data_IF_906361570883
#
_entry.id   IF_906361570883
#
_cell.length_a   1.000
_cell.length_b   1.000
_cell.length_c   1.000
_cell.angle_alpha   90.00
_cell.angle_beta   90.00
_cell.angle_gamma   90.00
#
_symmetry.space_group_name_H-M   'P 1'
#
loop_
_entity.id
_entity.type
_entity.pdbx_description
1 polymer ?
#
# COMPACT_ATOMS: atom_id res chain seq x y z
N UNK A 1 12.16 10.23 -7.05
CA UNK A 1 10.85 9.50 -6.02
C UNK A 1 11.46 8.17 -5.91
N UNK A 2 11.16 8.24 -4.85
CA UNK A 2 11.78 7.06 -3.67
C UNK A 2 10.04 5.91 -3.34
N UNK A 3 9.11 6.46 -3.23
CA UNK A 3 7.61 5.63 -3.35
C UNK A 3 6.61 6.22 -4.24
N UNK A 4 5.97 5.37 -4.73
CA UNK A 4 4.66 5.35 -5.01
C UNK A 4 3.75 4.82 -4.15
N UNK A 5 2.80 5.23 -4.02
CA UNK A 5 1.49 5.17 -2.73
C UNK A 5 0.18 4.97 -4.11
N UNK A 6 0.16 3.41 -4.11
CA UNK A 6 -1.08 3.20 -5.27
C UNK A 6 -2.31 3.10 -4.35
N UNK A 7 -3.74 3.66 -4.48
CA UNK A 7 -5.14 3.84 -3.88
C UNK A 7 -6.37 3.57 -4.79
N UNK A 8 -6.21 2.33 -4.66
CA UNK A 8 -7.53 1.88 -5.87
C UNK A 8 -9.27 2.43 -4.90
N UNK A 9 -9.76 3.03 -5.80
CA UNK A 9 -10.95 3.90 -5.36
C UNK A 9 -12.42 3.17 -6.22
N UNK A 10 -13.12 2.59 -5.19
CA UNK A 10 -14.55 2.48 -5.52
C UNK A 10 -15.53 2.67 -4.18
N UNK A 11 -16.31 3.06 -4.55
CA UNK A 11 -17.51 2.75 -3.52
C UNK A 11 -16.82 3.92 -1.89
N UNK A 12 -15.92 4.54 -1.60
CA UNK A 12 -15.45 5.11 -0.45
C UNK A 12 -15.81 6.68 -0.37
N UNK A 13 -16.56 6.94 -0.83
CA UNK A 13 -17.05 8.77 -0.60
C UNK A 13 -16.53 8.77 0.93
N UNK A 14 -17.47 7.70 1.84
CA UNK A 14 -16.92 8.08 3.59
C UNK A 14 -15.89 7.91 4.00
N UNK A 15 -14.70 7.55 3.40
CA UNK A 15 -13.35 7.08 3.94
C UNK A 15 -12.21 7.61 3.13
N UNK A 16 -12.16 7.80 1.62
CA UNK A 16 -11.44 8.52 0.89
C UNK A 16 -10.26 10.28 1.36
N UNK A 17 -11.07 10.50 2.12
CA UNK A 17 -11.11 12.00 2.69
C UNK A 17 -10.08 11.52 3.99
N UNK A 18 -10.36 10.65 4.96
CA UNK A 18 -9.52 10.46 5.91
C UNK A 18 -8.23 9.80 5.34
N UNK A 19 -8.26 8.70 4.31
CA UNK A 19 -6.94 7.99 3.73
C UNK A 19 -6.26 8.98 3.14
N UNK A 20 -6.51 10.21 2.18
CA UNK A 20 -5.53 11.14 1.82
C UNK A 20 -5.07 12.10 3.08
N UNK A 21 -5.77 12.70 3.75
CA UNK A 21 -5.26 13.36 5.07
C UNK A 21 -4.18 12.75 5.71
N UNK A 22 -4.59 11.76 5.96
CA UNK A 22 -3.54 10.93 6.73
C UNK A 22 -2.33 10.67 6.02
N UNK A 23 -2.03 10.85 4.56
CA UNK A 23 -0.77 10.57 3.57
C UNK A 23 -0.20 12.23 4.38
N UNK A 24 -1.27 12.96 3.48
CA UNK A 24 -0.80 14.66 3.55
C UNK A 24 -0.08 15.17 4.83
N UNK A 25 -0.90 14.61 6.05
CA UNK A 25 -0.54 15.61 7.16
C UNK A 25 0.91 15.53 7.92
N UNK A 26 1.65 13.93 6.94
CA UNK A 26 2.78 13.77 7.46
C UNK A 26 4.10 14.37 7.11
N UNK A 27 3.70 16.01 6.87
CA UNK A 27 4.60 16.98 6.46
C UNK A 27 5.80 16.32 5.72
N UNK A 28 6.06 15.42 4.80
CA UNK A 28 7.26 14.88 4.36
C UNK A 28 7.41 15.65 2.94
N UNK A 29 8.81 15.33 2.65
CA UNK A 29 9.01 15.87 1.22
C UNK A 29 8.26 15.45 -0.28
N UNK A 30 7.11 16.36 -0.55
CA UNK A 30 6.78 15.45 -1.78
C UNK A 30 7.65 15.60 -3.34
N UNK A 31 8.50 16.05 -3.06
CA UNK A 31 9.63 14.92 -4.82
C UNK A 31 9.86 13.55 -4.15
N UNK A 32 9.67 13.43 -2.69
CA UNK A 32 10.44 11.66 -2.57
C UNK A 32 8.95 10.91 -2.83
N UNK A 33 7.77 11.22 -3.05
CA UNK A 33 6.99 10.33 -3.09
C UNK A 33 5.60 10.41 -3.85
N UNK A 34 5.09 9.69 -4.31
CA UNK A 34 3.92 10.28 -5.16
C UNK A 34 2.42 9.43 -4.52
N UNK A 35 1.17 9.70 -4.90
CA UNK A 35 -0.02 9.13 -4.37
C UNK A 35 -0.16 8.91 -6.05
N UNK A 36 -0.34 7.61 -6.39
CA UNK A 36 -1.33 7.60 -7.44
C UNK A 36 -2.76 6.63 -6.88
N UNK A 37 -3.95 7.64 -7.48
CA UNK A 37 -5.35 7.45 -7.38
C UNK A 37 -5.71 6.42 -8.57
N UNK A 38 -6.18 5.43 -8.35
CA UNK A 38 -7.26 4.79 -9.45
C UNK A 38 -8.51 4.71 -9.12
N UNK A 39 -9.51 5.57 -10.01
CA UNK A 39 -10.68 5.42 -10.17
C UNK A 39 -10.84 4.24 -10.76
N UNK A 40 -11.46 3.17 -10.43
CA UNK A 40 -12.21 2.25 -10.81
C UNK A 40 -13.27 2.33 -11.48
N UNK A 41 -14.08 3.12 -11.40
CA UNK A 41 -15.76 3.71 -12.48
C UNK A 41 -15.91 3.82 -10.95
N UNK A 42 -16.23 4.41 -9.84
CA UNK A 42 -16.89 4.67 -8.82
C UNK A 42 -18.14 5.56 -9.27
N UNK A 43 -19.23 4.77 -8.91
CA UNK A 43 -20.57 5.69 -9.11
C UNK A 43 -20.60 6.89 -7.95
N UNK A 44 -20.26 7.19 -6.90
CA UNK A 44 -20.08 7.69 -5.95
C UNK A 44 -19.34 9.12 -5.91
N UNK A 45 -19.51 10.11 -5.21
CA UNK A 45 -19.03 10.81 -4.92
C UNK A 45 -17.23 11.08 -4.15
N UNK A 46 -16.69 9.86 -4.36
CA UNK A 46 -15.38 9.87 -4.32
C UNK A 46 -14.00 10.65 -4.99
N UNK A 47 -14.71 10.31 -6.42
CA UNK A 47 -13.85 11.38 -6.81
C UNK A 47 -14.00 12.93 -6.96
N UNK A 48 -14.49 13.16 -6.27
CA UNK A 48 -14.98 14.55 -6.01
C UNK A 48 -14.65 15.35 -4.58
N UNK A 49 -14.07 14.50 -4.00
CA UNK A 49 -13.23 14.33 -2.78
C UNK A 49 -11.67 14.13 -3.66
N UNK A 50 -11.78 13.47 -4.02
CA UNK A 50 -9.64 13.63 -4.78
C UNK A 50 -9.60 14.62 -5.39
N UNK A 51 -10.50 15.37 -5.54
CA UNK A 51 -10.33 16.61 -6.39
C UNK A 51 -10.09 17.86 -6.05
N UNK A 52 -10.18 18.09 -4.66
CA UNK A 52 -10.33 18.95 -3.84
C UNK A 52 -8.06 18.87 -3.46
N UNK A 53 -8.15 17.61 -3.23
CA UNK A 53 -6.16 17.31 -3.41
C UNK A 53 -5.62 17.82 -4.29
N UNK A 54 -5.40 17.00 -5.73
CA UNK A 54 -4.96 17.82 -6.90
C UNK A 54 -4.68 18.96 -6.70
N UNK A 55 -5.74 19.53 -6.39
CA UNK A 55 -5.32 21.36 -6.45
C UNK A 55 -4.36 21.26 -5.25
N UNK A 56 -4.30 20.60 -4.60
CA UNK A 56 -3.73 21.23 -3.87
C UNK A 56 -1.60 20.18 -3.70
N UNK A 57 -1.63 19.24 -4.25
CA UNK A 57 -0.58 18.42 -4.17
C UNK A 57 -0.24 18.21 -5.76
N UNK A 58 0.78 18.43 -6.18
CA UNK A 58 1.31 18.06 -7.36
C UNK A 58 1.63 16.84 -7.72
N UNK A 59 2.20 16.29 -7.05
CA UNK A 59 2.64 14.84 -6.39
C UNK A 59 1.32 13.61 -6.41
N UNK A 60 -0.04 13.88 -6.56
CA UNK A 60 -0.89 13.05 -6.64
C UNK A 60 -1.55 13.24 -8.00
N UNK A 61 -1.57 12.06 -8.27
CA UNK A 61 -1.94 11.95 -10.03
C UNK A 61 -3.58 10.91 -10.17
N UNK A 62 -4.27 10.99 -10.76
CA UNK A 62 -5.53 10.15 -10.93
C UNK A 62 -5.30 9.60 -12.10
N UNK A 63 -5.79 7.75 -12.47
CA UNK A 63 -6.13 7.12 -13.38
C UNK A 63 -7.71 6.77 -13.58
N UNK A 64 -7.98 7.08 -14.55
CA UNK A 64 -9.50 6.96 -14.99
C UNK A 64 -9.80 5.19 -15.24
N UNK A 65 -10.44 4.24 -14.80
CA UNK A 65 -10.89 2.78 -15.68
C UNK A 65 -12.64 2.72 -15.30
N UNK A 66 -12.42 1.66 -16.43
CA UNK A 66 -13.67 0.89 -15.91
C UNK A 66 -13.65 0.23 -14.70
N UNK A 67 -15.15 -0.07 -14.33
CA UNK A 67 -14.92 -1.03 -12.98
C UNK A 67 -14.29 -2.13 -13.48
N UNK A 68 -13.16 -2.78 -13.13
CA UNK A 68 -12.68 -4.30 -13.23
C UNK A 68 -12.10 -4.81 -12.43
N UNK A 69 -12.45 -4.00 -11.00
CA UNK A 69 -11.44 -4.62 -9.78
C UNK A 69 -10.80 -4.27 -8.92
N UNK A 70 -10.51 -3.83 -7.57
CA UNK A 70 -9.07 -4.04 -6.95
C UNK A 70 -7.89 -4.53 -7.43
N UNK A 71 -7.84 -5.93 -8.11
CA UNK A 71 -6.49 -6.76 -8.62
C UNK A 71 -6.02 -5.82 -10.24
N UNK A 72 -7.08 -5.26 -10.68
CA UNK A 72 -7.03 -4.58 -12.12
C UNK A 72 -6.49 -2.98 -11.52
N UNK A 73 -7.36 -2.64 -10.66
CA UNK A 73 -6.46 -1.30 -10.28
C UNK A 73 -5.49 -1.07 -9.85
N UNK A 74 -5.32 -2.09 -8.32
CA UNK A 74 -3.69 -2.14 -7.72
C UNK A 74 -2.59 -2.59 -9.43
N UNK A 75 -3.14 -3.14 -10.49
CA UNK A 75 -2.10 -3.27 -11.18
C UNK A 75 -1.94 -2.38 -12.16
N UNK A 76 -2.95 -1.53 -12.76
CA UNK A 76 -3.05 0.07 -12.99
C UNK A 76 -2.19 0.91 -12.58
N UNK A 77 -1.85 1.06 -11.12
CA UNK A 77 -0.97 1.80 -10.99
C UNK A 77 0.51 1.52 -10.57
N UNK A 78 0.18 0.13 -10.29
CA UNK A 78 1.91 0.09 -10.35
C UNK A 78 2.31 -0.33 -12.13
N UNK A 79 1.48 0.12 -12.75
CA UNK A 79 2.09 0.10 -14.45
C UNK A 79 2.56 1.58 -14.93
N UNK A 80 2.16 2.36 -13.75
CA UNK A 80 2.38 3.72 -14.11
C UNK A 80 3.87 4.28 -13.02
N UNK A 81 3.42 3.20 -11.78
CA UNK A 81 4.11 4.20 -10.60
C UNK A 81 5.91 4.63 -11.35
N UNK A 82 6.06 5.25 -10.93
CA UNK A 82 7.66 5.73 -10.97
C UNK A 82 8.85 5.51 -9.73
N UNK A 83 8.09 5.19 -8.71
CA UNK A 83 8.93 4.87 -7.12
C UNK A 83 9.87 3.94 -7.46
N UNK A 84 10.97 4.02 -6.82
CA UNK A 84 11.65 2.64 -6.89
C UNK A 84 11.28 1.78 -5.83
N UNK A 85 10.08 2.07 -4.63
CA UNK A 85 9.22 1.18 -4.25
C UNK A 85 7.79 1.61 -4.31
N UNK A 86 6.79 0.76 -4.20
CA UNK A 86 5.69 0.62 -4.43
C UNK A 86 5.04 -0.02 -2.68
N UNK A 87 4.04 0.74 -2.53
CA UNK A 87 2.54 0.65 -1.68
C UNK A 87 1.26 0.53 -1.94
N UNK A 88 0.62 -0.04 -1.49
CA UNK A 88 -0.40 -0.23 -2.05
C UNK A 88 -1.39 -0.39 -0.45
N UNK A 89 -2.46 1.28 -0.83
CA UNK A 89 -2.95 1.07 0.27
C UNK A 89 -4.30 1.35 -0.12
N UNK A 90 -5.47 0.88 1.45
CA UNK A 90 -6.77 0.93 0.55
C UNK A 90 -7.52 1.92 1.05
N UNK A 91 -8.44 2.20 0.51
CA UNK A 91 -8.88 3.75 0.45
C UNK A 91 -10.21 3.62 1.40
N UNK A 92 -10.06 2.83 2.41
CA UNK A 92 -10.75 3.10 3.63
C UNK A 92 -9.65 2.94 4.84
N UNK A 93 -8.80 2.80 4.52
CA UNK A 93 -7.18 2.68 5.63
C UNK A 93 -7.05 4.38 5.75
N UNK A 94 -5.99 4.44 6.94
CA UNK A 94 -5.48 5.30 7.48
C UNK A 94 -3.46 5.07 7.07
N UNK A 95 -2.85 5.77 7.17
CA UNK A 95 -1.40 5.85 7.57
C UNK A 95 -1.32 6.51 9.04
N UNK A 96 -0.47 5.69 9.83
CA UNK A 96 0.21 6.56 11.17
C UNK A 96 0.68 7.78 10.65
N UNK A 97 0.86 8.60 11.89
CA UNK A 97 1.82 9.47 11.49
C UNK A 97 3.54 9.30 11.60
N UNK A 98 4.60 10.00 10.57
CA UNK A 98 6.00 9.70 10.44
C UNK A 98 5.60 8.30 9.48
N UNK A 99 5.01 7.60 9.14
CA UNK A 99 4.63 6.25 8.27
C UNK A 99 5.93 6.84 7.25
N UNK A 100 5.44 7.48 6.23
CA UNK A 100 5.90 7.79 4.71
C UNK A 100 7.90 7.74 5.24
N UNK A 101 7.67 8.69 6.35
CA UNK A 101 9.32 9.15 6.71
C UNK A 101 10.25 7.86 7.03
N UNK A 102 9.49 7.05 8.14
CA UNK A 102 9.65 5.79 8.31
C UNK A 102 10.18 4.81 7.22
N UNK A 103 8.93 4.54 6.55
CA UNK A 103 9.00 3.81 4.87
C UNK A 103 10.41 4.08 4.03
N UNK A 104 10.37 5.46 4.05
CA UNK A 104 11.40 5.70 3.26
C UNK A 104 13.17 5.30 3.85
N UNK A 105 13.33 6.00 5.51
CA UNK A 105 14.23 5.61 6.01
C UNK A 105 14.81 4.06 5.94
N UNK A 106 13.64 3.38 5.96
CA UNK A 106 13.75 1.57 6.10
C UNK A 106 14.39 1.16 4.47
N UNK A 107 13.87 2.04 3.28
CA UNK A 107 13.99 1.75 1.85
C UNK A 107 15.74 1.90 1.97
N UNK A 108 16.14 3.19 2.15
CA UNK A 108 17.62 3.38 2.14
C UNK A 108 18.53 2.67 2.63
N UNK A 109 17.87 2.36 4.22
CA UNK A 109 18.84 1.15 4.85
C UNK A 109 19.16 0.17 4.87
N UNK A 110 18.05 -0.61 4.30
CA UNK A 110 18.19 -2.16 4.03
C UNK A 110 17.69 -2.68 2.46
N UNK A 111 17.35 -1.63 1.56
CA UNK A 111 17.23 -2.02 0.70
C UNK A 111 17.17 -3.25 -0.12
N UNK A 112 16.25 -3.99 0.73
CA UNK A 112 15.59 -5.01 0.80
C UNK A 112 14.31 -4.95 -0.34
N UNK A 113 13.84 -6.62 -1.07
CA UNK A 113 12.98 -6.34 -1.87
C UNK A 113 11.72 -6.23 -1.27
N UNK A 114 11.11 -6.37 -0.31
CA UNK A 114 9.88 -6.71 0.48
C UNK A 114 10.17 -5.97 2.11
N UNK A 115 9.44 -5.05 2.08
CA UNK A 115 9.77 -4.24 3.68
C UNK A 115 8.38 -4.50 4.15
N UNK A 116 8.19 -5.05 5.03
CA UNK A 116 6.96 -5.54 6.36
C UNK A 116 6.73 -4.68 7.16
N UNK A 117 5.62 -4.24 7.23
CA UNK A 117 5.03 -3.48 9.32
C UNK A 117 3.99 -3.90 9.42
N UNK A 118 3.93 -3.46 10.61
CA UNK A 118 2.50 -3.86 11.15
C UNK A 118 1.48 -2.84 11.11
N UNK A 119 -0.18 -3.64 10.82
CA UNK A 119 -0.97 -2.42 11.15
C UNK A 119 -2.13 -2.41 12.41
N UNK A 120 -2.26 -1.35 12.33
CA UNK A 120 -2.93 -1.33 13.71
C UNK A 120 -4.55 -1.55 13.48
N UNK A 121 -5.56 -2.07 13.83
CA UNK A 121 -7.19 -2.09 14.03
C UNK A 121 -7.27 -1.48 14.83
N UNK A 122 -8.54 -0.53 14.28
CA UNK A 122 -9.00 0.70 15.45
C UNK A 122 -10.13 0.63 15.09
N UNK A 123 -11.46 0.78 16.21
CA UNK A 123 -12.68 0.65 16.13
C UNK A 123 -12.87 2.14 15.86
N UNK A 124 -14.16 1.63 15.61
CA UNK A 124 -15.47 2.49 15.46
C UNK A 124 -15.54 4.13 15.93
N UNK A 125 -15.10 3.80 17.44
CA UNK A 125 -14.83 4.88 18.53
C UNK A 125 -12.92 5.06 18.37
N UNK A 126 -12.31 4.62 17.37
CA UNK A 126 -10.99 5.26 17.41
C UNK A 126 -9.91 4.82 18.55
N UNK A 127 -10.58 3.91 19.22
CA UNK A 127 -9.40 2.85 20.18
C UNK A 127 -8.90 2.00 19.53
N UNK A 128 -7.53 1.77 19.29
CA UNK A 128 -7.24 0.79 18.71
C UNK A 128 -7.30 -0.70 19.79
N UNK A 129 -8.00 -1.85 18.66
CA UNK A 129 -8.30 -2.67 18.98
C UNK A 129 -7.37 -4.03 19.34
N UNK A 130 -6.27 -3.53 18.07
CA UNK A 130 -4.84 -4.91 18.37
C UNK A 130 -4.31 -4.10 17.37
N UNK A 131 -2.79 -4.86 17.90
CA UNK A 131 -1.66 -4.61 16.81
C UNK A 131 -1.39 -5.85 16.05
N UNK A 132 -1.72 -5.36 14.64
CA UNK A 132 -1.52 -6.81 14.09
C UNK A 132 -0.12 -7.07 13.30
N UNK A 133 0.59 -7.82 13.86
CA UNK A 133 2.04 -7.79 13.05
C UNK A 133 2.02 -8.19 12.01
N UNK A 134 3.15 -7.64 10.99
CA UNK A 134 3.46 -8.45 9.57
C UNK A 134 4.39 -9.52 10.08
N UNK A 135 4.28 -9.57 11.30
CA UNK A 135 5.34 -11.19 11.67
C UNK A 135 4.32 -11.84 12.62
N UNK A 136 3.59 -12.46 12.38
CA UNK A 136 2.87 -13.71 13.64
C UNK A 136 3.12 -14.98 13.26
N UNK A 137 4.39 -15.45 14.40
CA UNK A 137 4.30 -16.96 14.24
C UNK A 137 4.61 -16.98 15.75
N UNK A 138 4.09 -17.77 16.95
CA UNK A 138 4.93 -18.33 17.77
C UNK A 138 6.10 -18.40 17.54
N UNK A 139 6.55 -19.10 16.63
CA UNK A 139 7.87 -19.74 16.29
C UNK A 139 9.04 -19.09 16.02
N UNK A 140 8.31 -17.83 15.39
CA UNK A 140 9.30 -17.04 14.74
C UNK A 140 9.59 -15.40 15.17
N UNK A 141 10.01 -15.30 16.65
CA UNK A 141 10.10 -13.81 16.99
C UNK A 141 11.25 -13.19 16.41
N UNK A 142 10.73 -12.51 15.16
CA UNK A 142 12.13 -11.40 14.84
C UNK A 142 12.06 -10.25 15.57
N UNK A 143 13.13 -9.54 15.61
CA UNK A 143 13.08 -8.32 16.25
C UNK A 143 12.87 -7.16 15.14
N UNK A 144 12.57 -6.11 15.39
CA UNK A 144 12.88 -5.01 14.25
C UNK A 144 14.00 -4.75 13.83
N UNK A 145 13.73 -4.26 12.61
CA UNK A 145 14.99 -4.40 11.75
C UNK A 145 15.94 -5.76 11.36
N UNK A 146 15.50 -7.13 11.21
CA UNK A 146 15.77 -8.14 10.92
C UNK A 146 15.72 -8.29 9.21
N UNK A 147 16.96 -8.44 8.59
CA UNK A 147 16.37 -8.73 7.22
C UNK A 147 16.66 -10.39 7.43
N UNK A 148 15.50 -10.63 6.77
CA UNK A 148 15.17 -12.37 6.58
C UNK A 148 15.60 -12.79 4.89
N UNK A 149 16.04 -13.86 4.89
CA UNK A 149 16.78 -14.35 3.06
C UNK A 149 16.17 -15.80 3.33
N UNK A 150 15.26 -16.37 4.18
CA UNK A 150 14.94 -18.03 4.22
C UNK A 150 13.52 -18.21 3.59
N UNK A 151 13.45 -18.61 2.85
CA UNK A 151 12.34 -18.23 1.74
C UNK A 151 11.00 -19.38 2.66
N UNK A 152 11.68 -20.59 3.96
CA UNK A 152 10.41 -21.07 4.48
C UNK A 152 10.24 -20.40 5.35
N UNK A 153 11.04 -19.15 6.22
CA UNK A 153 10.47 -18.01 6.54
C UNK A 153 9.69 -17.31 6.37
N UNK A 154 10.01 -16.89 5.32
CA UNK A 154 9.60 -15.98 4.46
C UNK A 154 7.78 -16.52 3.83
N UNK A 155 7.48 -17.51 3.91
CA UNK A 155 6.48 -18.28 3.55
C UNK A 155 5.60 -18.64 4.73
N UNK A 156 5.97 -18.82 5.55
CA UNK A 156 5.23 -18.68 7.10
C UNK A 156 5.24 -17.50 7.62
N UNK A 157 5.51 -16.09 7.02
CA UNK A 157 5.00 -15.13 7.58
C UNK A 157 4.02 -14.11 6.89
N UNK A 158 3.86 -14.79 5.48
CA UNK A 158 2.50 -14.28 4.82
C UNK A 158 1.44 -14.12 5.87
N UNK A 159 1.33 -12.60 6.21
CA UNK A 159 -0.36 -12.33 6.42
C UNK A 159 -0.77 -12.01 5.19
N UNK A 160 -2.23 -12.35 4.48
CA UNK A 160 -2.71 -12.39 3.75
C UNK A 160 -3.17 -11.00 3.05
N UNK A 161 -2.82 -9.88 3.23
CA UNK A 161 -2.82 -8.34 3.31
C UNK A 161 -1.46 -7.78 2.46
N UNK A 162 -2.13 -7.42 1.38
CA UNK A 162 -0.51 -6.79 0.46
C UNK A 162 -0.40 -5.32 1.11
N UNK A 163 -1.58 -4.66 1.45
CA UNK A 163 -1.10 -3.15 2.08
C UNK A 163 -0.18 -3.16 3.07
N UNK A 164 0.48 -4.40 3.84
CA UNK A 164 1.11 -4.36 4.94
C UNK A 164 2.65 -4.46 4.40
N UNK A 165 3.31 -4.63 3.15
CA UNK A 165 3.88 -4.46 2.28
C UNK A 165 4.51 -3.83 1.56
N UNK A 166 5.79 -2.48 1.67
CA UNK A 166 6.21 -1.84 0.84
C UNK A 166 7.28 -3.05 -0.26
N UNK A 167 7.00 -2.59 -1.38
CA UNK A 167 7.83 -3.89 -2.74
C UNK A 167 8.81 -2.69 -3.28
N UNK A 168 9.99 -3.44 -3.56
CA UNK A 168 10.58 -2.34 -5.09
C UNK A 168 10.12 -3.25 -5.97
N UNK A 169 9.98 -1.83 -6.68
CA UNK A 169 9.29 -1.89 -8.18
C UNK A 169 9.87 -3.02 -9.18
N UNK A 170 11.45 -2.94 -9.24
CA UNK A 170 12.24 -3.94 -9.85
C UNK A 170 11.81 -5.10 -9.81
N UNK A 171 11.75 -5.63 -8.14
CA UNK A 171 11.41 -6.69 -8.43
C UNK A 171 10.07 -7.41 -8.56
N UNK A 172 8.83 -7.05 -8.35
CA UNK A 172 7.97 -7.52 -8.74
C UNK A 172 7.94 -7.34 -10.50
N UNK A 173 8.62 -6.02 -11.34
CA UNK A 173 9.03 -6.54 -12.51
C UNK A 173 9.72 -7.59 -13.30
N UNK A 174 10.80 -7.38 -12.56
CA UNK A 174 11.49 -8.73 -13.21
C UNK A 174 10.99 -10.12 -12.79
N UNK A 175 10.01 -10.34 -11.76
CA UNK A 175 9.71 -11.67 -11.39
C UNK A 175 7.97 -11.67 -11.91
N UNK A 176 7.58 -10.85 -12.99
CA UNK A 176 6.51 -10.51 -13.57
C UNK A 176 4.96 -11.02 -11.88
N UNK A 177 5.50 -10.26 -11.43
CA UNK A 177 4.52 -10.24 -10.05
C UNK A 177 3.21 -8.93 -10.08
N UNK A 178 2.03 -9.57 -10.40
CA UNK A 178 0.90 -8.91 -10.79
C UNK A 178 -0.13 -9.49 -10.01
N UNK A 179 -1.61 -8.27 -9.63
CA UNK A 179 -2.40 -9.52 -8.76
C UNK A 179 -3.15 -10.15 -9.70
N UNK A 180 -3.94 -11.38 -9.76
CA UNK A 180 -4.74 -11.88 -10.65
C UNK A 180 -6.26 -11.41 -11.17
N UNK A 181 -6.70 -10.80 -12.05
CA UNK A 181 -8.14 -10.14 -12.15
C UNK A 181 -8.97 -11.41 -11.99
N UNK A 182 -9.98 -10.96 -11.56
CA UNK A 182 -11.42 -11.87 -11.55
C UNK A 182 -11.66 -12.79 -9.90
N UNK A 183 -10.44 -12.80 -9.37
CA UNK A 183 -10.43 -13.43 -8.27
C UNK A 183 -11.28 -12.31 -7.04
N UNK A 184 -11.65 -13.25 -6.10
CA UNK A 184 -11.62 -12.72 -4.19
C UNK A 184 -10.66 -13.66 -3.77
N UNK A 185 -10.10 -12.18 -2.74
CA UNK A 185 -8.78 -12.19 -1.94
C UNK A 185 -7.60 -12.52 -2.87
N UNK A 186 -7.67 -11.61 -3.56
CA UNK A 186 -6.24 -11.61 -4.39
C UNK A 186 -5.30 -11.63 -3.79
N UNK A 187 -4.97 -11.22 -2.82
CA UNK A 187 -3.75 -10.99 -1.46
C UNK A 187 -3.07 -12.18 -1.51
N UNK A 188 -4.03 -13.14 -0.93
CA UNK A 188 -4.04 -14.80 -0.73
C UNK A 188 -3.20 -15.53 -2.41
N UNK A 189 -3.31 -14.98 -3.49
CA UNK A 189 -2.70 -15.56 -4.41
C UNK A 189 -1.69 -14.78 -4.48
N UNK A 190 -1.61 -13.60 -4.38
CA UNK A 190 -0.39 -12.72 -4.58
C UNK A 190 0.47 -12.98 -3.68
N UNK A 191 0.64 -12.71 -2.19
CA UNK A 191 1.65 -13.19 -1.77
C UNK A 191 2.74 -14.00 -1.62
N UNK A 192 2.13 -15.63 -1.96
CA UNK A 192 2.81 -16.85 -1.80
C UNK A 192 3.66 -16.76 -2.90
N UNK A 193 3.99 -15.79 -4.17
CA UNK A 193 4.22 -15.83 -5.15
C UNK A 193 5.41 -14.77 -5.34
N UNK A 194 5.26 -13.83 -3.89
CA UNK A 194 5.95 -12.60 -3.67
C UNK A 194 7.36 -13.30 -2.70
N UNK A 195 6.71 -14.22 -1.79
CA UNK A 195 7.86 -15.11 -1.33
C UNK A 195 7.85 -15.98 -1.29
#
# INVERSE_FOLDING_TARGET
MRLSIIIPVYKVEKYIRDTLQSIYRQQYDENLFEVIVINDGTPDDSMRIVAEFTNKHANLHIINQKNQGLSCARNAGLKIAQGEYVWFVDSDDTVTEESIGKVIECIERSKADVIGFSILKVSEANRVSEVESAIWNEHCRFSSNQIVCDKSILFSLHTGAAVRYVYRRAFLQMNHLRFYPGILYEDQEFLPRVF
#
